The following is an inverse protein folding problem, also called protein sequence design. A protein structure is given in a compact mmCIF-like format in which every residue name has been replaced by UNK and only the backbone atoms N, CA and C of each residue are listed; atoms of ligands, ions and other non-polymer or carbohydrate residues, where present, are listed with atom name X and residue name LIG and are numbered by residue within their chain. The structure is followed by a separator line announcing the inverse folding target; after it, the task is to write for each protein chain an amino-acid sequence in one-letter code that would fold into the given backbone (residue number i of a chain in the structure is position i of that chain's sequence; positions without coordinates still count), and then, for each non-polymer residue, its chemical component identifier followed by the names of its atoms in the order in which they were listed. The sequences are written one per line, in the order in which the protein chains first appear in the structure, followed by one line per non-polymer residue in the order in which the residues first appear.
data_IF_064029963297
#
_entry.id   IF_064029963297
#
_cell.length_a   1.000
_cell.length_b   1.000
_cell.length_c   1.000
_cell.angle_alpha   90.00
_cell.angle_beta   90.00
_cell.angle_gamma   90.00
#
_symmetry.space_group_name_H-M   'P 1'
#
loop_
_entity.id
_entity.type
_entity.pdbx_description
1 polymer ?
#
# COMPACT_ATOMS: atom_id res chain seq x y z
N UNK A 1 -39.15 17.77 -24.42
CA UNK A 1 -37.76 18.41 -25.10
C UNK A 1 -36.95 17.12 -25.48
N UNK A 2 -36.55 17.21 -26.20
CA UNK A 2 -35.58 15.78 -26.93
C UNK A 2 -34.70 15.49 -25.49
N UNK A 3 -34.26 14.34 -25.38
CA UNK A 3 -33.73 13.80 -24.94
C UNK A 3 -32.03 13.58 -25.33
N UNK A 4 -31.24 14.64 -24.80
CA UNK A 4 -29.76 14.08 -25.39
C UNK A 4 -29.44 13.29 -25.46
N UNK A 5 -28.34 12.72 -26.81
CA UNK A 5 -28.10 11.38 -27.29
C UNK A 5 -27.55 11.02 -26.04
N UNK A 6 -27.26 9.84 -25.64
CA UNK A 6 -26.56 8.72 -24.64
C UNK A 6 -25.79 8.71 -25.32
N UNK A 7 -24.53 8.76 -24.34
CA UNK A 7 -22.79 8.60 -24.53
C UNK A 7 -22.26 7.10 -24.95
N UNK A 8 -22.42 6.54 -25.52
CA UNK A 8 -21.65 5.04 -25.65
C UNK A 8 -20.79 4.89 -24.69
N UNK A 9 -21.03 3.67 -24.19
CA UNK A 9 -20.15 3.06 -23.27
C UNK A 9 -19.12 1.98 -23.38
N UNK A 10 -17.57 2.03 -23.58
CA UNK A 10 -16.84 0.95 -23.98
C UNK A 10 -15.93 1.26 -22.54
N UNK A 11 -14.65 0.59 -23.18
CA UNK A 11 -13.73 0.21 -22.20
C UNK A 11 -12.51 0.77 -23.77
N UNK A 12 -11.23 1.20 -22.87
CA UNK A 12 -9.81 1.36 -24.31
C UNK A 12 -8.35 0.88 -23.23
N UNK A 13 -7.79 0.59 -23.63
CA UNK A 13 -6.46 0.50 -23.00
C UNK A 13 -5.91 1.99 -22.13
N UNK A 14 -5.41 2.25 -21.82
CA UNK A 14 -4.79 3.28 -21.01
C UNK A 14 -3.19 3.75 -21.85
N UNK A 15 -3.27 5.15 -22.02
CA UNK A 15 -2.09 5.29 -22.52
C UNK A 15 -0.76 5.33 -21.36
N UNK A 16 0.51 4.51 -22.36
CA UNK A 16 1.71 4.38 -21.48
C UNK A 16 2.43 5.38 -20.69
N UNK A 17 2.16 6.22 -20.45
CA UNK A 17 2.30 7.85 -19.19
C UNK A 17 1.16 7.54 -18.38
N UNK A 18 0.53 6.81 -18.37
CA UNK A 18 -0.55 6.35 -16.84
C UNK A 18 -0.19 5.23 -16.41
N UNK A 19 0.80 4.37 -16.98
CA UNK A 19 1.07 2.84 -16.61
C UNK A 19 2.79 3.34 -15.81
N UNK A 20 3.32 4.47 -16.61
CA UNK A 20 4.41 5.18 -15.79
C UNK A 20 4.33 5.76 -14.40
N UNK A 21 3.55 6.57 -14.75
CA UNK A 21 2.65 7.35 -13.24
C UNK A 21 2.38 6.37 -12.43
N UNK A 22 1.95 5.11 -12.30
CA UNK A 22 1.43 3.94 -11.52
C UNK A 22 2.60 3.19 -11.03
N UNK A 23 3.42 2.95 -11.86
CA UNK A 23 4.79 2.32 -11.42
C UNK A 23 5.39 2.97 -10.82
N UNK A 24 6.03 4.59 -10.99
CA UNK A 24 6.35 5.60 -10.16
C UNK A 24 5.83 5.43 -8.44
N UNK A 25 4.27 5.43 -8.71
CA UNK A 25 3.52 5.72 -7.05
C UNK A 25 4.25 4.07 -6.59
N UNK A 26 3.94 2.95 -7.25
CA UNK A 26 4.09 1.70 -6.68
C UNK A 26 5.39 1.72 -5.81
N UNK A 27 6.57 1.93 -6.71
CA UNK A 27 8.09 2.36 -6.13
C UNK A 27 8.02 3.06 -5.01
N UNK A 28 7.21 4.19 -4.88
CA UNK A 28 7.63 4.99 -3.82
C UNK A 28 6.65 4.66 -2.54
N UNK A 29 5.81 4.03 -2.55
CA UNK A 29 4.85 4.21 -0.96
C UNK A 29 3.57 2.97 -1.16
N UNK A 30 4.09 2.10 -2.33
CA UNK A 30 3.41 0.93 -2.47
C UNK A 30 3.99 -0.57 -2.47
N UNK A 31 4.88 0.03 -1.87
CA UNK A 31 6.24 -1.87 -2.70
C UNK A 31 5.67 -3.00 -2.14
N UNK A 32 4.81 -3.33 -1.29
CA UNK A 32 4.05 -4.49 -1.11
C UNK A 32 3.33 -4.89 -2.46
N UNK A 33 3.21 -4.03 -3.60
CA UNK A 33 2.99 -4.46 -4.33
C UNK A 33 3.99 -4.57 -6.05
N UNK A 34 4.76 -4.41 -5.38
CA UNK A 34 6.02 -4.57 -6.56
C UNK A 34 6.11 -5.36 -7.21
N UNK A 35 5.81 -6.78 -7.03
CA UNK A 35 4.74 -7.97 -7.74
C UNK A 35 4.13 -7.93 -8.25
N UNK A 36 3.20 -7.32 -8.62
CA UNK A 36 1.91 -7.24 -8.94
C UNK A 36 1.73 -6.89 -10.72
N UNK A 37 1.17 -7.63 -11.22
CA UNK A 37 1.28 -7.02 -12.70
C UNK A 37 -0.44 -6.68 -12.70
N UNK A 38 -0.54 -5.17 -12.53
CA UNK A 38 -1.54 -4.44 -13.03
C UNK A 38 -1.91 -4.10 -14.45
N UNK A 39 -2.82 -4.36 -15.01
CA UNK A 39 -3.38 -3.62 -16.30
C UNK A 39 -4.80 -2.49 -15.71
N UNK A 40 -4.48 -1.12 -17.32
CA UNK A 40 -5.23 -0.36 -16.48
C UNK A 40 -6.34 0.16 -17.77
N UNK A 41 -7.73 0.10 -17.55
CA UNK A 41 -8.81 0.29 -18.58
C UNK A 41 -9.23 1.66 -18.45
N UNK A 42 -9.27 2.43 -19.30
CA UNK A 42 -10.38 3.56 -19.56
C UNK A 42 -11.66 3.51 -20.01
N UNK A 43 -12.20 3.93 -18.99
CA UNK A 43 -13.88 3.41 -19.15
C UNK A 43 -14.72 5.00 -19.69
N UNK A 44 -15.45 4.50 -20.74
CA UNK A 44 -15.73 6.60 -21.38
C UNK A 44 -17.44 6.19 -21.29
N UNK A 45 -17.88 6.82 -21.59
CA UNK A 45 -19.49 7.36 -21.44
C UNK A 45 -20.18 7.97 -19.88
N UNK A 46 -19.30 7.78 -19.36
CA UNK A 46 -19.45 8.51 -17.71
C UNK A 46 -19.32 7.08 -16.79
N UNK A 47 -19.00 7.47 -15.76
CA UNK A 47 -19.32 6.62 -14.65
C UNK A 47 -19.66 7.32 -13.40
N UNK A 48 -20.92 6.42 -13.00
CA UNK A 48 -21.58 7.17 -11.56
C UNK A 48 -21.84 5.75 -11.22
N UNK A 49 -22.13 6.07 -9.52
CA UNK A 49 -22.57 4.71 -8.35
C UNK A 49 -22.84 5.55 -7.25
N UNK A 50 -24.05 5.11 -6.89
CA UNK A 50 -25.07 5.74 -5.72
C UNK A 50 -25.00 7.47 -6.47
N UNK A 51 -25.26 7.44 -7.66
CA UNK A 51 -25.27 9.46 -7.30
C UNK A 51 -24.38 9.93 -7.71
N UNK A 52 -22.78 9.42 -7.13
CA UNK A 52 -21.49 9.85 -7.01
C UNK A 52 -20.71 9.79 -8.35
N UNK A 53 -20.09 10.54 -8.75
CA UNK A 53 -18.87 9.77 -9.87
C UNK A 53 -18.23 9.32 -9.16
N UNK A 54 -17.75 8.02 -10.25
CA UNK A 54 -16.66 7.21 -9.59
C UNK A 54 -14.98 6.86 -10.63
N UNK A 55 -14.12 7.91 -9.86
CA UNK A 55 -12.83 8.12 -10.88
C UNK A 55 -12.05 6.84 -11.27
N UNK A 56 -12.05 5.47 -10.37
CA UNK A 56 -11.28 4.64 -10.81
C UNK A 56 -11.93 3.38 -9.59
N UNK A 57 -11.69 2.22 -10.09
CA UNK A 57 -11.76 0.77 -9.14
C UNK A 57 -10.85 -0.30 -9.92
N UNK A 58 -10.09 -0.67 -8.31
CA UNK A 58 -9.37 -2.26 -9.19
C UNK A 58 -10.62 -3.32 -8.78
N UNK A 59 -10.54 -4.04 -9.83
CA UNK A 59 -11.13 -5.57 -10.36
C UNK A 59 -10.42 -6.78 -10.54
N UNK A 60 -9.86 -7.49 -9.14
CA UNK A 60 -9.00 -8.41 -9.35
C UNK A 60 -9.14 -9.47 -9.69
N UNK A 61 -8.56 -10.01 -10.60
CA UNK A 61 -8.46 -11.73 -11.35
C UNK A 61 -8.75 -12.92 -10.62
N UNK A 62 -9.42 -13.76 -10.94
CA UNK A 62 -9.85 -14.67 -10.11
C UNK A 62 -8.87 -15.70 -10.82
N UNK A 63 -8.35 -16.89 -10.62
CA UNK A 63 -7.52 -18.00 -11.01
C UNK A 63 -7.06 -17.61 -12.20
N UNK A 64 -8.62 -18.12 -12.91
CA UNK A 64 -8.75 -18.42 -14.35
C UNK A 64 -8.07 -17.30 -15.35
N UNK A 65 -8.73 -16.09 -14.83
CA UNK A 65 -8.27 -14.84 -15.39
C UNK A 65 -7.09 -14.40 -14.78
N UNK A 66 -6.54 -14.79 -14.49
CA UNK A 66 -4.44 -14.80 -14.30
C UNK A 66 -3.93 -16.08 -14.81
N UNK A 67 -4.30 -16.79 -14.86
CA UNK A 67 -4.03 -17.55 -15.56
C UNK A 67 -3.85 -17.81 -17.45
N UNK A 68 -4.80 -17.10 -17.93
CA UNK A 68 -4.97 -16.83 -19.30
C UNK A 68 -4.32 -15.26 -19.36
N UNK A 69 -4.40 -14.55 -18.76
CA UNK A 69 -4.16 -13.11 -19.23
C UNK A 69 -2.92 -12.64 -18.41
N UNK A 70 -1.38 -13.31 -17.53
CA UNK A 70 -0.75 -12.82 -16.76
C UNK A 70 -0.86 -12.16 -16.14
N UNK A 71 -1.87 -11.70 -15.48
CA UNK A 71 -2.66 -10.03 -14.39
C UNK A 71 -3.06 -10.36 -13.40
N UNK A 72 -3.30 -9.40 -12.69
CA UNK A 72 -3.03 -10.13 -11.24
C UNK A 72 -4.65 -8.74 -10.56
N UNK A 73 -4.33 -7.75 -11.62
CA UNK A 73 -5.62 -6.68 -11.12
C UNK A 73 -5.66 -6.01 -12.59
N UNK A 74 -7.10 -5.62 -13.09
CA UNK A 74 -7.24 -4.47 -13.69
C UNK A 74 -7.37 -2.97 -12.58
N UNK A 75 -6.91 -1.82 -13.12
CA UNK A 75 -7.41 -0.57 -12.73
C UNK A 75 -8.28 0.37 -13.47
N UNK A 76 -9.60 0.09 -13.30
CA UNK A 76 -10.86 0.85 -14.57
C UNK A 76 -10.35 2.28 -14.06
N UNK A 77 -10.11 3.26 -15.04
CA UNK A 77 -10.08 4.24 -14.95
C UNK A 77 -11.46 5.30 -15.35
N UNK A 78 -12.34 6.14 -14.98
CA UNK A 78 -12.75 7.26 -15.60
C UNK A 78 -11.99 7.86 -16.85
N UNK A 79 -12.53 7.41 -17.75
CA UNK A 79 -11.69 8.34 -19.34
C UNK A 79 -12.01 9.86 -19.39
N UNK A 80 -13.52 10.05 -19.16
CA UNK A 80 -13.83 11.57 -19.24
C UNK A 80 -13.40 12.24 -18.02
N UNK A 81 -13.03 11.91 -16.84
CA UNK A 81 -12.72 12.86 -16.15
C UNK A 81 -11.09 12.72 -16.09
N UNK A 82 -10.06 11.33 -16.14
CA UNK A 82 -9.28 11.65 -16.41
C UNK A 82 -8.60 12.60 -17.05
N UNK A 83 -9.64 12.59 -18.67
CA UNK A 83 -8.99 13.96 -19.67
C UNK A 83 -8.78 15.14 -18.82
N UNK A 84 -9.70 15.53 -18.26
CA UNK A 84 -9.91 16.93 -17.26
C UNK A 84 -9.08 17.27 -16.29
N UNK A 85 -8.11 16.26 -15.96
CA UNK A 85 -8.15 16.11 -14.46
C UNK A 85 -6.51 16.83 -14.72
N UNK A 86 -5.98 17.72 -13.90
CA UNK A 86 -4.63 18.08 -13.99
C UNK A 86 -3.46 16.70 -13.12
N UNK A 87 -2.35 16.77 -13.11
CA UNK A 87 -1.80 16.13 -13.21
C UNK A 87 -1.30 15.88 -11.64
N UNK A 88 -1.54 16.67 -10.73
CA UNK A 88 -1.33 16.03 -10.01
C UNK A 88 -2.86 15.29 -9.19
N UNK A 89 -4.42 16.02 -9.57
CA UNK A 89 -5.49 15.16 -9.16
C UNK A 89 -4.74 13.77 -10.07
N UNK A 90 -4.40 13.28 -11.34
CA UNK A 90 -4.34 11.76 -11.68
C UNK A 90 -3.57 10.77 -10.86
N UNK A 91 -2.06 11.79 -10.41
CA UNK A 91 -1.24 11.07 -9.29
C UNK A 91 -2.17 10.80 -7.73
N UNK A 92 -2.84 11.87 -7.21
CA UNK A 92 -3.97 11.56 -6.19
C UNK A 92 -4.77 10.02 -6.76
N UNK A 93 -5.46 10.41 -7.88
CA UNK A 93 -6.29 9.72 -7.82
C UNK A 93 -5.60 8.04 -7.87
N UNK A 94 -4.81 7.80 -8.28
CA UNK A 94 -3.72 6.78 -8.73
C UNK A 94 -3.34 5.68 -7.56
N UNK A 95 -2.49 6.68 -6.35
CA UNK A 95 -2.80 6.60 -5.65
C UNK A 95 -3.28 6.32 -4.43
N UNK A 96 -4.88 6.94 -4.14
CA UNK A 96 -5.89 6.55 -3.76
C UNK A 96 -6.68 5.41 -4.12
N UNK A 97 -6.08 4.88 -5.29
CA UNK A 97 -6.58 3.56 -5.84
C UNK A 97 -5.67 2.54 -5.06
N UNK A 98 -4.41 2.85 -5.12
CA UNK A 98 -3.32 1.73 -4.81
C UNK A 98 -3.97 1.35 -3.31
N UNK A 99 -4.34 2.20 -2.11
CA UNK A 99 -4.45 1.88 -0.82
C UNK A 99 -5.72 1.15 -1.03
N UNK A 100 -6.64 0.67 -2.04
CA UNK A 100 -7.90 -0.38 -2.21
C UNK A 100 -7.36 -1.61 -2.35
N UNK A 101 -6.25 -1.74 -2.22
CA UNK A 101 -5.29 -3.50 -3.00
C UNK A 101 -4.36 -3.67 -1.67
N UNK A 102 -4.31 -4.85 -1.47
CA UNK A 102 -3.45 -5.57 -0.48
C UNK A 102 -3.16 -6.57 -0.87
N UNK A 103 -2.10 -7.16 -0.29
CA UNK A 103 -1.72 -8.44 -0.73
C UNK A 103 -2.51 -9.54 0.14
N UNK A 104 -2.58 -10.52 -0.05
CA UNK A 104 -3.59 -11.64 0.72
C UNK A 104 -2.43 -12.53 1.37
N UNK A 105 -2.65 -12.39 2.95
CA UNK A 105 -2.05 -13.19 3.90
C UNK A 105 -3.01 -14.33 4.30
N UNK A 106 -1.82 -15.37 4.98
CA UNK A 106 -2.76 -16.28 5.85
C UNK A 106 -2.67 -15.91 6.99
N UNK A 107 -3.54 -17.23 8.23
CA UNK A 107 -3.44 -16.70 9.53
C UNK A 107 -1.84 -16.13 10.43
N UNK A 108 -1.14 -17.10 9.57
CA UNK A 108 0.52 -17.08 10.17
C UNK A 108 0.67 -15.61 9.79
N UNK A 109 0.18 -14.82 8.95
CA UNK A 109 0.75 -13.78 8.10
C UNK A 109 2.01 -13.79 6.68
N UNK A 110 1.98 -15.05 6.75
CA UNK A 110 2.50 -15.18 5.30
C UNK A 110 2.10 -15.01 3.83
N UNK A 111 2.74 -14.18 3.05
CA UNK A 111 2.10 -13.75 1.80
C UNK A 111 1.75 -15.13 1.06
N UNK A 112 0.15 -15.12 0.42
CA UNK A 112 -0.21 -16.41 -0.03
C UNK A 112 -0.09 -16.18 -1.67
N UNK A 113 0.35 -16.96 -1.95
CA UNK A 113 1.14 -17.10 -3.62
C UNK A 113 -0.10 -17.79 -4.17
N UNK A 114 -0.12 -17.56 -5.63
CA UNK A 114 -0.80 -18.09 -6.99
C UNK A 114 0.24 -19.35 -7.06
N UNK A 115 -0.75 -20.24 -8.16
CA UNK A 115 0.17 -21.68 -8.98
C UNK A 115 1.61 -20.93 -9.85
N UNK A 116 1.63 -19.47 -10.05
CA UNK A 116 2.59 -18.77 -10.73
C UNK A 116 3.29 -18.29 -9.67
N UNK A 117 3.45 -18.42 -8.40
CA UNK A 117 4.43 -17.57 -7.37
C UNK A 117 4.28 -16.10 -7.01
N UNK A 118 3.32 -15.76 -7.98
CA UNK A 118 2.63 -14.15 -7.61
C UNK A 118 1.75 -13.83 -6.87
N UNK A 119 1.98 -13.10 -5.74
CA UNK A 119 0.98 -12.81 -4.21
C UNK A 119 -0.69 -12.88 -5.00
N UNK A 120 -0.94 -13.14 -3.47
CA UNK A 120 -2.94 -13.05 -4.28
C UNK A 120 -2.84 -11.52 -3.86
N UNK A 121 -4.43 -11.05 -4.51
CA UNK A 121 -4.41 -9.21 -4.13
C UNK A 121 -5.96 -10.01 -3.67
N UNK A 122 -6.04 -8.62 -2.47
CA UNK A 122 -7.42 -8.25 -2.16
C UNK A 122 -8.03 -6.94 -2.12
N UNK A 123 -8.89 -6.72 -2.40
CA UNK A 123 -9.50 -5.59 -2.06
C UNK A 123 -9.56 -5.24 -1.23
N UNK A 124 -9.48 -4.14 -0.23
CA UNK A 124 -9.68 -3.59 1.04
C UNK A 124 -10.46 -1.66 0.78
N UNK A 125 -11.51 -1.87 1.67
CA UNK A 125 -11.75 -0.28 1.67
C UNK A 125 -10.71 0.33 2.45
N UNK A 126 -10.17 1.58 1.45
CA UNK A 126 -9.28 2.19 2.43
C UNK A 126 -9.64 3.21 3.63
N UNK A 127 -9.03 3.16 4.49
CA UNK A 127 -8.84 3.76 5.98
C UNK A 127 -8.51 4.91 5.87
N UNK A 128 -8.92 5.71 6.95
CA UNK A 128 -8.95 7.15 7.21
C UNK A 128 -7.21 7.03 7.23
N UNK A 129 -5.94 6.65 7.13
CA UNK A 129 -4.58 6.76 7.42
C UNK A 129 -4.61 6.64 6.46
N UNK A 130 -4.54 5.78 5.17
CA UNK A 130 -4.04 5.69 4.06
C UNK A 130 -4.65 7.11 2.95
N UNK A 131 -6.17 7.23 3.38
CA UNK A 131 -6.46 8.66 3.17
C UNK A 131 -5.68 10.14 3.47
N UNK A 132 -5.61 10.28 4.96
CA UNK A 132 -4.23 10.51 4.88
C UNK A 132 -3.48 10.80 4.20
N UNK A 133 -2.64 9.98 4.10
CA UNK A 133 -1.30 9.54 3.58
C UNK A 133 -1.49 9.90 2.54
N UNK A 134 -2.50 9.93 1.32
CA UNK A 134 -2.44 10.41 -0.05
C UNK A 134 -2.48 12.29 0.32
N UNK A 135 -3.60 12.32 1.18
CA UNK A 135 -3.40 14.00 1.17
C UNK A 135 -2.07 14.84 1.48
N UNK A 136 -1.29 13.93 2.20
CA UNK A 136 0.11 14.80 2.73
C UNK A 136 0.72 14.45 1.23
N UNK A 137 0.77 13.64 0.39
CA UNK A 137 1.89 13.60 -0.61
C UNK A 137 1.08 14.90 -2.01
N UNK A 138 -0.19 14.49 -2.30
CA UNK A 138 -0.96 15.21 -3.17
C UNK A 138 -1.22 16.66 -3.12
N UNK A 139 -1.73 17.05 -1.10
CA UNK A 139 -2.32 18.24 -1.11
C UNK A 139 -4.17 18.01 -1.26
N UNK A 140 -4.41 18.85 -1.14
CA UNK A 140 -5.88 18.89 -1.40
C UNK A 140 -6.35 18.62 -3.06
N UNK A 141 -6.05 18.05 -3.59
CA UNK A 141 -5.99 17.75 -5.02
C UNK A 141 -7.49 17.87 -5.16
N UNK A 142 -8.27 17.21 -4.83
CA UNK A 142 -9.94 17.11 -5.26
C UNK A 142 -10.53 18.36 -4.49
N UNK A 143 -11.71 18.34 -5.70
CA UNK A 143 -12.60 19.96 -5.26
C UNK A 143 -13.39 19.67 -4.07
N UNK A 144 -13.98 18.42 -3.78
CA UNK A 144 -14.76 17.67 -2.56
C UNK A 144 -14.10 17.83 -1.31
N UNK A 145 -12.55 17.86 -1.29
CA UNK A 145 -11.49 18.28 0.08
C UNK A 145 -11.42 19.67 -0.24
N UNK A 146 -10.89 20.60 -0.84
CA UNK A 146 -11.24 21.85 -0.74
C UNK A 146 -12.68 22.63 -0.18
N UNK A 147 -13.81 21.49 -0.61
CA UNK A 147 -15.08 22.25 -0.13
C UNK A 147 -15.08 21.95 1.67
N UNK A 148 -14.37 20.83 1.83
CA UNK A 148 -14.48 20.05 3.42
C UNK A 148 -13.78 20.71 3.78
N UNK A 149 -12.08 21.14 3.68
CA UNK A 149 -11.51 22.07 4.29
C UNK A 149 -12.14 23.46 4.44
N UNK A 150 -12.79 24.14 3.52
CA UNK A 150 -13.63 25.65 3.78
C UNK A 150 -14.69 25.01 5.19
N UNK A 151 -15.22 24.00 5.01
CA UNK A 151 -16.02 24.07 5.64
C UNK A 151 -15.82 24.05 7.28
N UNK A 152 -14.70 23.16 7.33
CA UNK A 152 -13.80 23.16 8.82
C UNK A 152 -13.41 24.48 9.25
N UNK A 153 -12.83 25.20 8.07
CA UNK A 153 -12.52 26.69 8.55
C UNK A 153 -13.95 27.67 9.06
N UNK A 154 -14.72 27.58 8.20
CA UNK A 154 -16.23 27.95 8.29
C UNK A 154 -16.57 27.28 9.81
N UNK A 155 -16.51 26.28 9.95
CA UNK A 155 -16.86 25.84 11.62
C UNK A 155 -16.02 26.36 12.62
N UNK A 156 -15.17 26.91 12.08
CA UNK A 156 -14.15 27.48 13.90
C UNK A 156 -13.86 26.33 14.37
N UNK A 157 -13.56 25.14 13.47
CA UNK A 157 -12.98 23.38 14.43
C UNK A 157 -11.47 23.27 13.86
N UNK A 158 -10.90 24.29 13.19
CA UNK A 158 -9.22 24.43 13.20
C UNK A 158 -9.16 25.85 13.08
N UNK A 159 -8.65 26.11 14.96
CA UNK A 159 -7.83 27.22 15.32
C UNK A 159 -6.28 27.18 14.28
N UNK A 160 -5.60 28.04 13.85
CA UNK A 160 -4.45 27.86 13.62
C UNK A 160 -3.18 27.37 14.71
N UNK A 161 -3.75 27.75 16.11
CA UNK A 161 -3.30 27.67 17.22
C UNK A 161 -3.28 26.38 18.07
N UNK A 162 -4.18 25.00 17.30
CA UNK A 162 -4.47 23.47 17.69
C UNK A 162 -2.90 23.23 16.27
N UNK A 163 -3.06 23.52 15.77
CA UNK A 163 -1.88 23.04 13.87
C UNK A 163 -0.41 23.17 14.75
N UNK A 164 -0.07 24.46 15.65
CA UNK A 164 0.61 24.58 16.15
C UNK A 164 1.31 24.44 17.29
N UNK A 165 0.27 23.88 17.84
CA UNK A 165 0.70 23.43 19.31
C UNK A 165 0.71 21.91 19.26
N UNK A 166 0.24 21.13 18.13
CA UNK A 166 0.90 19.72 17.49
C UNK A 166 1.91 19.77 17.39
N UNK A 167 2.47 20.64 16.13
CA UNK A 167 4.24 20.97 16.24
C UNK A 167 5.15 21.00 17.32
N UNK A 168 5.06 21.31 18.28
CA UNK A 168 5.61 21.52 19.04
C UNK A 168 6.36 20.52 20.07
N UNK A 169 5.00 19.89 20.18
CA UNK A 169 5.65 19.04 21.18
C UNK A 169 6.30 17.22 21.01
N UNK A 170 7.17 17.23 19.77
CA UNK A 170 8.00 16.19 19.54
C UNK A 170 9.38 16.82 18.71
N UNK A 171 10.21 17.83 19.76
CA UNK A 171 11.52 18.36 19.49
C UNK A 171 11.46 19.04 21.09
N UNK A 172 12.02 18.15 21.93
CA UNK A 172 13.43 17.93 22.85
C UNK A 172 14.26 17.03 22.81
N UNK A 173 15.71 16.59 22.11
CA UNK A 173 16.59 16.52 23.25
C UNK A 173 17.26 17.68 23.99
N UNK A 174 17.70 17.67 24.88
CA UNK A 174 18.28 18.65 25.62
C UNK A 174 19.22 17.44 26.67
N UNK A 175 20.64 17.33 26.44
CA UNK A 175 21.54 17.90 26.37
C UNK A 175 22.11 18.57 27.03
N UNK A 176 23.26 17.77 27.82
CA UNK A 176 24.39 18.02 28.80
C UNK A 176 25.56 17.64 28.44
N UNK A 177 27.26 18.33 28.13
CA UNK A 177 28.14 18.36 28.11
C UNK A 177 28.85 18.13 29.61
N UNK A 178 29.68 17.73 29.86
CA UNK A 178 31.26 17.85 29.26
C UNK A 178 32.35 16.68 30.19
N UNK A 179 33.22 15.63 29.54
CA UNK A 179 34.42 15.66 29.82
C UNK A 179 35.35 14.41 29.51
N UNK A 180 36.06 14.89 28.89
CA UNK A 180 37.53 14.17 28.33
C UNK A 180 37.44 12.68 28.23
N UNK A 181 38.76 12.53 27.45
CA UNK A 181 38.53 10.90 26.60
C UNK A 181 39.50 10.10 27.73
N UNK A 182 39.13 8.37 28.06
CA UNK A 182 39.70 7.92 28.46
C UNK A 182 39.67 6.39 27.34
N UNK A 183 40.77 5.66 27.00
CA UNK A 183 40.66 4.24 26.21
C UNK A 183 39.90 3.38 27.03
N UNK A 184 39.23 2.49 25.95
CA UNK A 184 39.31 0.73 26.00
C UNK A 184 38.47 0.35 25.09
N UNK A 185 39.12 -0.18 24.31
CA UNK A 185 38.54 -1.22 23.25
C UNK A 185 37.85 -2.91 23.71
N UNK A 186 36.96 -3.12 23.82
CA UNK A 186 36.03 -3.77 24.78
C UNK A 186 35.36 -4.81 22.97
N UNK A 187 35.90 -5.68 23.08
CA UNK A 187 35.37 -6.96 22.33
C UNK A 187 34.27 -8.00 22.55
N UNK A 188 33.05 -7.35 22.18
CA UNK A 188 32.17 -7.98 22.24
C UNK A 188 31.10 -7.93 20.92
N UNK A 189 31.91 -8.15 19.72
CA UNK A 189 31.49 -9.14 18.54
C UNK A 189 31.88 -10.75 18.73
N UNK A 190 31.74 -11.73 19.36
CA UNK A 190 31.59 -12.91 19.07
C UNK A 190 30.54 -13.52 19.83
N UNK A 191 29.43 -14.23 18.48
CA UNK A 191 28.88 -14.99 18.09
C UNK A 191 28.83 -16.20 19.57
N UNK A 192 27.95 -16.57 20.04
CA UNK A 192 27.45 -17.98 19.55
C UNK A 192 26.35 -18.55 19.21
N UNK A 193 25.58 -19.14 18.52
CA UNK A 193 24.68 -19.88 17.68
C UNK A 193 23.77 -20.95 18.42
N UNK A 194 24.65 -21.49 19.46
CA UNK A 194 25.03 -22.43 20.36
C UNK A 194 24.51 -22.97 21.55
N UNK A 195 23.97 -21.99 22.03
CA UNK A 195 23.49 -21.77 23.24
C UNK A 195 21.94 -22.44 23.60
N UNK A 196 21.36 -22.31 22.19
CA UNK A 196 19.63 -22.23 22.22
C UNK A 196 19.14 -24.00 21.80
N UNK A 197 20.22 -24.58 21.67
CA UNK A 197 20.08 -26.18 21.35
C UNK A 197 20.31 -27.20 22.43
N UNK A 198 20.69 -26.91 23.67
CA UNK A 198 20.96 -27.83 24.92
C UNK A 198 20.01 -28.27 25.75
N UNK A 199 18.76 -28.11 25.72
CA UNK A 199 17.30 -28.39 26.52
C UNK A 199 16.92 -29.77 26.03
N UNK A 200 17.61 -30.57 26.22
CA UNK A 200 16.96 -32.05 25.85
C UNK A 200 17.90 -33.04 26.58
N UNK A 201 18.15 -32.93 28.14
CA UNK A 201 18.59 -33.69 28.85
C UNK A 201 17.40 -34.91 29.03
N UNK A 202 17.83 -35.98 28.88
CA UNK A 202 18.04 -37.27 29.83
C UNK A 202 18.56 -38.56 29.41
N UNK A 203 19.40 -38.76 30.01
CA UNK A 203 20.29 -40.20 29.74
C UNK A 203 19.43 -41.40 30.77
N UNK A 204 19.08 -42.22 30.20
CA UNK A 204 18.56 -43.66 31.14
C UNK A 204 18.73 -44.84 30.17
N UNK A 205 19.35 -45.51 30.42
CA UNK A 205 20.10 -47.04 30.25
C UNK A 205 20.66 -47.40 29.25
N UNK A 206 21.81 -47.74 29.49
CA UNK A 206 22.77 -48.97 29.12
C UNK A 206 22.06 -50.58 29.42
N UNK A 207 22.61 -51.00 28.18
CA UNK A 207 22.30 -52.55 28.36
C UNK A 207 23.17 -53.02 27.02
N UNK A 208 24.40 -53.07 26.81
CA UNK A 208 25.19 -53.76 26.44
C UNK A 208 24.85 -55.61 26.11
N UNK A 209 24.76 -56.25 25.13
CA UNK A 209 25.75 -57.43 25.00
C UNK A 209 26.08 -58.05 23.68
N UNK A 210 27.19 -57.80 23.40
CA UNK A 210 28.20 -58.89 22.85
C UNK A 210 27.04 -59.60 21.79
N UNK A 211 27.06 -60.05 20.63
CA UNK A 211 28.09 -61.12 19.64
C UNK A 211 27.68 -60.90 18.26
N UNK A 212 28.87 -61.00 17.47
CA UNK A 212 29.18 -61.46 16.77
C UNK A 212 28.76 -61.76 15.07
N UNK A 213 29.63 -60.99 14.11
CA UNK A 213 29.14 -61.57 12.70
C UNK A 213 29.68 -63.07 12.05
N UNK A 214 28.43 -63.81 11.44
CA UNK A 214 29.14 -64.64 10.39
C UNK A 214 28.44 -64.09 9.04
#
# INVERSE_FOLDING_TARGET
MARAPKKEKYLSDAPQEVYGLLHELIEKHHDDLGDSHIIIKMRHGGWKAKGKMVFGKFAIFNELYRQETKKDAALILNADAWAVMKPNQKRYILDHQLYSLEVSTNKDGDIKEAADGRPILKSIPPDIEAFNNVIRRHGIAMDEIKSFSKALDEAGQLTIEDVTASSQESQEPAGHADSDPDEEYDERRQVTLEQAAAAADDPMDGVDPHSVPF
#
